data_IF_370230274622
#
_entry.id   IF_370230274622
#
_cell.length_a   1.000
_cell.length_b   1.000
_cell.length_c   1.000
_cell.angle_alpha   90.00
_cell.angle_beta   90.00
_cell.angle_gamma   90.00
#
_symmetry.space_group_name_H-M   'P 1'
#
loop_
_entity.id
_entity.type
_entity.pdbx_description
1 polymer ?
#
# COMPACT_ATOMS: atom_id res chain seq x y z
N UNK A 1 14.20 9.34 -13.24
CA UNK A 1 14.71 7.38 -12.87
C UNK A 1 14.65 7.67 -11.46
N UNK A 2 13.96 6.31 -11.49
CA UNK A 2 13.55 5.95 -9.48
C UNK A 2 14.86 5.30 -9.37
N UNK A 3 15.88 6.30 -8.27
CA UNK A 3 16.66 4.89 -7.93
C UNK A 3 16.69 3.68 -6.85
N UNK A 4 16.94 2.84 -7.30
CA UNK A 4 16.60 1.46 -6.18
C UNK A 4 17.82 1.79 -5.33
N UNK A 5 17.16 1.20 -3.94
CA UNK A 5 18.24 1.34 -2.50
C UNK A 5 18.62 0.05 -2.68
N UNK A 6 19.95 0.20 -1.77
CA UNK A 6 20.59 -1.21 -1.68
C UNK A 6 21.11 -0.87 -0.24
N UNK A 7 21.28 -1.80 0.75
CA UNK A 7 22.16 -1.86 2.03
C UNK A 7 23.47 -1.99 1.42
N UNK A 8 24.49 -1.08 2.03
CA UNK A 8 25.37 -0.86 2.17
C UNK A 8 26.23 -1.69 3.35
N UNK A 9 26.12 -2.98 3.84
CA UNK A 9 27.00 -3.45 4.52
C UNK A 9 28.17 -4.88 4.25
N UNK A 10 29.20 -4.53 4.09
CA UNK A 10 29.90 -5.75 4.04
C UNK A 10 29.88 -7.32 4.05
N UNK A 11 29.63 -7.95 3.34
CA UNK A 11 29.52 -9.74 3.28
C UNK A 11 30.49 -10.52 4.48
N UNK A 12 31.50 -9.61 3.91
CA UNK A 12 32.63 -10.13 5.42
C UNK A 12 33.07 -9.36 6.36
N UNK A 13 32.19 -8.63 6.67
CA UNK A 13 31.84 -8.08 8.50
C UNK A 13 31.18 -9.39 8.91
N UNK A 14 29.73 -9.87 8.04
CA UNK A 14 28.94 -11.20 8.69
C UNK A 14 30.15 -12.27 8.31
N UNK A 15 30.65 -12.58 8.08
CA UNK A 15 31.51 -13.67 7.94
C UNK A 15 32.46 -13.60 9.05
N UNK A 16 33.22 -12.26 9.36
CA UNK A 16 33.87 -12.33 10.47
C UNK A 16 33.34 -11.96 11.54
N UNK A 17 32.16 -11.59 11.84
CA UNK A 17 31.14 -11.94 13.58
C UNK A 17 30.37 -13.11 13.40
N UNK A 18 30.73 -14.22 12.54
CA UNK A 18 30.48 -15.61 12.43
C UNK A 18 31.40 -16.05 13.05
N UNK A 19 32.90 -15.79 11.98
CA UNK A 19 34.29 -16.46 12.36
C UNK A 19 34.60 -16.41 13.93
N UNK A 20 34.62 -15.18 14.77
CA UNK A 20 34.34 -14.69 16.13
C UNK A 20 33.82 -15.56 17.22
N UNK A 21 32.52 -15.68 16.84
CA UNK A 21 32.06 -16.09 17.24
C UNK A 21 32.33 -17.99 17.88
N UNK A 22 32.70 -18.20 16.62
CA UNK A 22 33.13 -20.31 16.48
C UNK A 22 34.37 -19.56 17.58
N UNK A 23 35.53 -19.05 17.29
CA UNK A 23 36.75 -18.54 17.87
C UNK A 23 36.33 -19.06 19.43
N UNK A 24 35.15 -17.84 19.76
CA UNK A 24 34.76 -18.21 21.18
C UNK A 24 34.35 -19.36 21.58
N UNK A 25 33.47 -19.85 20.56
CA UNK A 25 32.81 -21.94 20.97
C UNK A 25 34.35 -22.34 21.09
N UNK A 26 35.23 -22.40 20.43
CA UNK A 26 36.60 -23.25 20.63
C UNK A 26 37.67 -22.63 21.67
N UNK A 27 37.52 -21.91 22.33
CA UNK A 27 38.46 -21.39 23.21
C UNK A 27 40.07 -20.64 22.72
N UNK A 28 39.61 -20.24 21.41
CA UNK A 28 40.70 -19.39 20.70
C UNK A 28 40.88 -18.15 20.89
N UNK A 29 42.08 -17.76 21.15
CA UNK A 29 42.74 -15.99 21.63
C UNK A 29 42.14 -15.60 20.12
N UNK A 30 41.49 -14.43 20.39
CA UNK A 30 41.39 -13.80 19.68
C UNK A 30 41.83 -12.30 19.65
N UNK A 31 42.25 -11.42 18.91
CA UNK A 31 42.90 -9.77 18.74
C UNK A 31 41.97 -9.15 19.21
N UNK A 32 42.19 -8.26 20.66
CA UNK A 32 41.68 -7.23 21.28
C UNK A 32 40.88 -6.41 20.06
N UNK A 33 41.73 -6.14 18.98
CA UNK A 33 40.37 -5.26 17.82
C UNK A 33 38.89 -5.88 17.26
N UNK A 34 39.03 -7.28 17.27
CA UNK A 34 38.35 -7.95 16.77
C UNK A 34 36.75 -8.66 18.27
N UNK A 35 37.49 -8.63 19.48
CA UNK A 35 36.50 -8.73 20.59
C UNK A 35 35.59 -6.91 20.52
N UNK A 36 36.59 -5.85 20.57
CA UNK A 36 35.52 -4.64 20.58
C UNK A 36 34.49 -5.04 19.79
N UNK A 37 34.67 -5.32 18.50
CA UNK A 37 33.75 -5.22 17.34
C UNK A 37 32.20 -5.98 17.58
N UNK A 38 32.78 -7.35 17.75
CA UNK A 38 32.32 -8.75 18.28
C UNK A 38 31.48 -8.28 19.79
N UNK A 39 31.62 -7.66 20.67
CA UNK A 39 31.06 -6.93 21.54
C UNK A 39 29.89 -6.46 21.12
N UNK A 40 29.44 -5.73 19.83
CA UNK A 40 28.70 -4.58 19.37
C UNK A 40 28.00 -5.39 18.28
N UNK A 41 28.36 -6.75 18.00
CA UNK A 41 27.60 -7.57 16.80
C UNK A 41 26.26 -7.75 16.95
N UNK A 42 25.16 -7.81 18.01
CA UNK A 42 23.94 -7.97 17.99
C UNK A 42 23.18 -6.59 17.45
N UNK A 43 24.06 -5.48 17.91
CA UNK A 43 23.57 -3.93 17.90
C UNK A 43 23.65 -4.11 15.98
N UNK A 44 24.77 -4.36 15.50
CA UNK A 44 24.90 -4.30 14.09
C UNK A 44 24.01 -5.05 13.04
N UNK A 45 23.96 -6.38 13.52
CA UNK A 45 22.94 -7.06 13.14
C UNK A 45 21.20 -6.86 13.06
N UNK A 46 21.12 -6.17 14.25
CA UNK A 46 19.84 -5.64 14.29
C UNK A 46 19.34 -3.99 13.41
N UNK A 47 20.62 -3.31 13.58
CA UNK A 47 20.45 -2.47 12.67
C UNK A 47 20.83 -2.70 10.80
N UNK A 48 21.18 -3.41 11.06
CA UNK A 48 21.61 -4.08 9.34
C UNK A 48 19.94 -4.69 9.11
N UNK A 49 19.33 -6.07 9.49
CA UNK A 49 17.88 -5.99 9.53
C UNK A 49 16.99 -5.11 8.98
N UNK A 50 17.02 -4.08 10.28
CA UNK A 50 16.10 -3.02 10.05
C UNK A 50 16.16 -2.19 8.68
N UNK A 51 17.52 -1.68 8.73
CA UNK A 51 17.68 -1.10 7.18
C UNK A 51 17.58 -1.56 6.07
N UNK A 52 17.76 -3.05 6.14
CA UNK A 52 17.28 -4.22 5.22
C UNK A 52 15.77 -4.00 4.95
N UNK A 53 14.83 -4.19 5.77
CA UNK A 53 13.91 -3.68 5.81
C UNK A 53 12.93 -2.22 5.29
N UNK A 54 13.33 -1.18 5.60
CA UNK A 54 13.35 -0.03 5.08
C UNK A 54 13.70 0.06 3.42
N UNK A 55 15.10 -0.40 3.00
CA UNK A 55 15.51 -0.57 1.96
C UNK A 55 14.52 -1.30 1.17
N UNK A 56 13.75 -2.19 1.28
CA UNK A 56 12.42 -3.56 0.90
C UNK A 56 11.55 -2.60 0.97
N UNK A 57 10.93 -2.16 1.76
CA UNK A 57 9.68 -1.40 1.57
C UNK A 57 9.93 -0.15 1.18
N UNK A 58 10.46 0.54 1.37
CA UNK A 58 11.37 1.95 0.25
C UNK A 58 10.82 1.15 -1.48
N UNK A 59 11.51 0.09 -1.79
CA UNK A 59 11.70 -0.21 -3.43
C UNK A 59 10.61 -0.89 -4.02
N UNK A 60 9.58 -1.73 -2.60
CA UNK A 60 8.46 -2.08 -2.91
C UNK A 60 7.12 -0.56 -3.26
N UNK A 61 7.57 -0.06 -2.09
CA UNK A 61 6.95 1.22 -2.01
C UNK A 61 6.84 1.60 -4.21
N UNK A 62 7.84 1.90 -4.37
CA UNK A 62 7.81 2.68 -5.43
C UNK A 62 7.44 1.59 -6.45
N UNK A 63 7.79 0.14 -6.81
CA UNK A 63 6.68 -0.54 -7.97
C UNK A 63 5.65 -0.90 -8.03
N UNK A 64 5.19 -0.27 -6.74
CA UNK A 64 3.45 -0.36 -6.87
C UNK A 64 2.91 0.44 -6.90
N UNK A 65 3.89 1.59 -7.32
CA UNK A 65 2.84 2.65 -7.70
C UNK A 65 2.79 2.87 -9.25
N UNK A 66 0.94 2.84 -9.43
CA UNK A 66 1.45 3.70 -11.04
C UNK A 66 1.30 4.96 -10.74
N UNK A 67 1.28 5.48 -12.73
CA UNK A 67 1.59 6.69 -13.18
C UNK A 67 0.44 7.62 -12.19
N UNK A 68 -0.32 7.09 -12.54
CA UNK A 68 -1.70 8.23 -11.80
C UNK A 68 -1.73 8.47 -10.56
N UNK A 69 -1.13 7.48 -9.53
CA UNK A 69 -1.03 7.61 -7.73
C UNK A 69 0.75 8.64 -7.42
N UNK A 70 1.24 8.55 -8.15
CA UNK A 70 2.77 8.59 -8.19
C UNK A 70 2.64 10.75 -7.51
N UNK A 71 1.65 11.24 -8.97
CA UNK A 71 1.49 12.77 -8.40
C UNK A 71 0.71 13.13 -7.32
N UNK A 72 -0.20 12.09 -6.49
CA UNK A 72 -0.33 12.44 -5.68
C UNK A 72 0.41 12.24 -4.27
N UNK A 73 1.14 11.08 -4.74
CA UNK A 73 2.06 10.78 -3.41
C UNK A 73 3.54 11.19 -2.92
N UNK A 74 3.98 12.68 -4.32
CA UNK A 74 5.23 12.89 -4.32
C UNK A 74 5.23 13.92 -3.23
N UNK A 75 4.38 14.39 -2.16
CA UNK A 75 4.41 15.05 -0.34
C UNK A 75 5.11 14.39 0.67
N UNK A 76 4.40 13.10 0.25
CA UNK A 76 5.08 12.13 1.35
C UNK A 76 6.26 11.23 0.78
N UNK A 77 6.31 11.28 -0.11
CA UNK A 77 7.59 10.79 -1.03
C UNK A 77 8.54 11.68 -0.82
N UNK A 78 8.59 12.92 -1.30
CA UNK A 78 9.76 13.63 -0.78
C UNK A 78 10.57 14.01 0.76
N UNK A 79 8.97 13.67 1.46
CA UNK A 79 9.54 13.74 3.29
C UNK A 79 10.05 12.13 3.68
N UNK A 80 10.18 11.29 2.70
CA UNK A 80 11.00 9.69 2.99
C UNK A 80 11.91 9.94 2.14
N UNK A 81 12.37 10.59 1.12
CA UNK A 81 13.53 10.87 0.55
C UNK A 81 14.15 11.77 1.13
N UNK A 82 13.87 12.97 2.06
CA UNK A 82 14.90 14.04 2.56
C UNK A 82 15.48 13.19 4.20
N UNK A 83 13.90 11.80 4.60
CA UNK A 83 14.67 11.42 5.33
C UNK A 83 15.83 10.33 5.43
N UNK A 84 15.48 10.14 3.75
CA UNK A 84 16.61 8.45 3.62
C UNK A 84 18.00 9.53 3.26
N UNK A 85 18.10 10.64 2.95
CA UNK A 85 19.10 11.03 2.62
C UNK A 85 20.17 11.61 3.97
N UNK A 86 19.94 11.86 4.98
CA UNK A 86 20.12 11.84 6.50
C UNK A 86 21.32 10.56 6.09
N UNK A 87 20.20 9.49 6.23
CA UNK A 87 20.97 8.17 6.51
C UNK A 87 22.01 7.88 5.18
N UNK A 88 21.75 8.12 4.28
CA UNK A 88 23.09 8.28 2.85
C UNK A 88 24.40 9.07 3.19
N UNK A 89 24.28 10.45 3.32
CA UNK A 89 25.32 11.20 3.53
C UNK A 89 26.01 11.35 4.89
N UNK A 90 25.26 11.34 5.94
CA UNK A 90 25.78 11.43 7.44
C UNK A 90 25.80 10.08 8.40
N UNK A 91 25.00 9.22 7.65
CA UNK A 91 25.11 8.25 8.80
C UNK A 91 25.83 6.97 8.57
N UNK A 92 26.86 6.78 9.62
CA UNK A 92 27.86 5.83 9.39
C UNK A 92 27.26 4.68 10.70
N UNK A 93 27.90 3.58 10.81
CA UNK A 93 27.32 2.48 11.60
C UNK A 93 27.96 2.47 12.72
N UNK A 94 28.96 3.69 13.24
CA UNK A 94 29.24 4.14 14.68
C UNK A 94 28.34 4.83 15.25
N UNK A 95 27.52 5.64 14.93
CA UNK A 95 26.62 6.52 15.13
C UNK A 95 25.57 6.23 15.65
N UNK A 96 25.28 6.70 17.31
CA UNK A 96 24.32 6.58 18.21
C UNK A 96 23.05 6.66 17.62
N UNK A 97 23.30 8.00 16.74
CA UNK A 97 21.64 8.32 16.16
C UNK A 97 20.97 7.14 14.91
N UNK A 98 21.46 6.15 15.06
CA UNK A 98 21.09 5.37 13.78
C UNK A 98 19.52 4.64 14.46
N UNK A 99 19.44 4.71 15.53
CA UNK A 99 18.61 3.62 16.22
C UNK A 99 17.27 5.31 15.98
N UNK A 100 17.06 6.11 16.25
CA UNK A 100 16.51 7.32 15.77
C UNK A 100 16.27 7.66 13.98
N UNK A 101 16.90 7.62 13.88
CA UNK A 101 17.30 7.49 12.09
C UNK A 101 16.01 6.19 11.45
N UNK A 102 16.32 5.01 12.09
CA UNK A 102 15.36 4.16 11.70
C UNK A 102 13.93 4.00 11.98
N UNK A 103 13.95 4.31 13.62
CA UNK A 103 12.26 4.91 13.50
C UNK A 103 11.63 5.93 12.99
N UNK A 104 12.30 6.83 12.65
CA UNK A 104 11.74 8.02 11.81
C UNK A 104 11.66 7.46 10.35
N UNK A 105 12.31 7.52 9.86
CA UNK A 105 12.64 6.59 8.36
C UNK A 105 11.23 5.51 8.44
N UNK A 106 11.18 4.50 9.03
CA UNK A 106 10.43 3.29 8.92
C UNK A 106 9.09 4.10 9.40
N UNK A 107 8.56 5.05 10.24
CA UNK A 107 7.18 5.88 10.65
C UNK A 107 6.99 6.30 8.80
N UNK A 108 7.84 7.24 8.21
CA UNK A 108 7.24 7.97 6.90
C UNK A 108 7.22 6.90 5.63
N UNK A 109 8.36 6.23 5.99
CA UNK A 109 7.75 4.65 4.84
C UNK A 109 6.29 3.89 5.08
N UNK A 110 6.21 3.81 6.43
CA UNK A 110 4.34 3.18 6.68
C UNK A 110 3.39 4.05 6.63
N UNK A 111 3.56 5.80 6.53
CA UNK A 111 2.37 6.78 6.47
C UNK A 111 2.52 6.46 5.10
N UNK A 112 3.15 6.58 4.09
CA UNK A 112 3.46 6.47 2.59
C UNK A 112 2.22 5.30 2.10
N UNK A 113 3.42 3.83 2.86
CA UNK A 113 2.28 2.80 2.58
C UNK A 113 0.82 2.29 2.69
N UNK A 114 0.65 3.03 3.87
CA UNK A 114 -0.73 2.94 4.27
C UNK A 114 -1.75 3.72 3.37
N UNK A 115 -1.17 5.05 3.01
CA UNK A 115 -1.93 5.61 2.18
C UNK A 115 -2.47 5.10 0.83
N UNK A 116 -1.39 5.22 0.36
CA UNK A 116 -1.02 3.89 -1.14
C UNK A 116 -2.24 2.75 -1.04
N UNK A 117 -1.69 1.82 0.41
CA UNK A 117 -2.77 0.82 0.09
C UNK A 117 -4.37 1.01 0.67
N UNK A 118 -4.84 2.33 1.25
CA UNK A 118 -6.16 2.98 1.00
C UNK A 118 -6.30 3.44 0.15
N UNK A 119 -5.72 3.90 -0.84
CA UNK A 119 -6.13 4.41 -2.14
C UNK A 119 -6.19 2.93 -3.02
N UNK A 120 -5.54 2.47 -2.92
CA UNK A 120 -5.83 0.75 -3.88
C UNK A 120 -6.63 -0.06 -3.32
N UNK A 121 -7.05 -0.13 -2.23
CA UNK A 121 -8.33 -0.81 -1.88
C UNK A 121 -9.43 -0.22 -2.12
N UNK A 122 -9.38 1.30 -1.85
CA UNK A 122 -10.78 1.61 -1.70
C UNK A 122 -10.88 1.74 -3.35
N UNK A 123 -10.05 1.79 -4.51
CA UNK A 123 -10.72 1.43 -5.65
C UNK A 123 -10.69 -0.09 -6.02
N UNK A 124 -10.10 -0.70 -5.25
CA UNK A 124 -10.78 -2.14 -5.16
C UNK A 124 -12.13 -2.50 -4.88
N UNK A 125 -12.34 -2.22 -3.85
CA UNK A 125 -13.99 -2.12 -3.19
C UNK A 125 -14.97 -1.94 -4.14
N UNK A 126 -14.37 -0.21 -4.43
CA UNK A 126 -15.66 0.31 -5.33
C UNK A 126 -15.84 -0.82 -6.29
N UNK A 127 -14.71 -1.05 -7.39
CA UNK A 127 -14.73 -2.50 -8.21
C UNK A 127 -15.35 -3.67 -7.88
N UNK A 128 -15.38 -4.25 -6.96
CA UNK A 128 -16.18 -5.23 -6.40
C UNK A 128 -17.37 -5.21 -6.09
N UNK A 129 -17.98 -3.68 -5.54
CA UNK A 129 -19.12 -3.32 -5.70
C UNK A 129 -19.72 -3.35 -6.92
N UNK A 130 -19.43 -2.76 -8.34
CA UNK A 130 -19.62 -2.71 -9.46
C UNK A 130 -19.96 -4.22 -10.12
N UNK A 131 -18.95 -4.94 -9.73
CA UNK A 131 -18.95 -6.53 -10.52
C UNK A 131 -20.33 -7.22 -9.59
N UNK A 132 -20.35 -7.03 -8.65
CA UNK A 132 -21.85 -7.41 -7.88
C UNK A 132 -23.20 -6.94 -8.67
N UNK A 133 -23.10 -5.48 -9.39
CA UNK A 133 -23.97 -5.25 -9.98
C UNK A 133 -24.74 -6.16 -10.78
N UNK A 134 -23.69 -6.37 -11.53
CA UNK A 134 -24.35 -7.69 -13.09
C UNK A 134 -24.33 -8.96 -12.32
N UNK A 135 -23.98 -9.39 -11.05
CA UNK A 135 -24.53 -10.92 -11.02
C UNK A 135 -25.49 -11.03 -10.46
N UNK A 136 -26.41 -9.81 -9.46
CA UNK A 136 -27.70 -9.76 -9.06
C UNK A 136 -28.62 -9.48 -10.00
N UNK A 137 -29.57 -10.69 -10.70
CA UNK A 137 -30.94 -10.04 -11.34
C UNK A 137 -31.53 -8.79 -11.14
N UNK A 138 -31.89 -7.94 -11.81
CA UNK A 138 -33.03 -7.20 -11.78
C UNK A 138 -34.42 -7.53 -11.25
N UNK A 139 -34.58 -8.82 -10.92
CA UNK A 139 -35.81 -9.74 -11.17
C UNK A 139 -35.36 -10.74 -10.25
N UNK A 140 -36.49 -11.08 -9.23
CA UNK A 140 -36.34 -12.03 -8.75
C UNK A 140 -36.86 -13.92 -9.13
N UNK A 141 -35.92 -14.46 -9.29
CA UNK A 141 -36.37 -16.01 -9.70
C UNK A 141 -37.34 -16.63 -9.62
N UNK A 142 -38.71 -16.54 -10.12
CA UNK A 142 -39.73 -17.08 -9.64
C UNK A 142 -39.51 -18.45 -9.34
N UNK A 143 -40.43 -18.82 -7.98
CA UNK A 143 -40.61 -20.13 -7.64
C UNK A 143 -42.20 -20.71 -7.79
N UNK A 144 -43.20 -20.05 -8.27
CA UNK A 144 -44.70 -20.53 -8.79
C UNK A 144 -45.12 -19.21 -9.92
N UNK A 145 -46.51 -19.84 -10.56
CA UNK A 145 -46.87 -19.21 -11.44
C UNK A 145 -47.95 -18.57 -10.99
N UNK A 146 -48.09 -16.78 -10.90
CA UNK A 146 -48.88 -16.23 -10.51
C UNK A 146 -49.38 -15.10 -11.39
N UNK A 147 -50.98 -14.53 -11.03
CA UNK A 147 -51.44 -13.74 -12.33
C UNK A 147 -50.95 -13.02 -12.97
N UNK A 148 -51.15 -12.55 -13.61
CA UNK A 148 -50.39 -10.77 -14.47
C UNK A 148 -50.30 -9.79 -13.73
N UNK A 149 -51.26 -9.41 -13.13
CA UNK A 149 -51.44 -8.43 -12.27
C UNK A 149 -50.63 -8.32 -11.10
N UNK A 150 -50.56 -9.34 -10.49
CA UNK A 150 -49.29 -9.71 -9.42
C UNK A 150 -48.59 -9.86 -9.42
N UNK A 151 -47.84 -10.46 -10.65
CA UNK A 151 -46.48 -10.23 -11.21
C UNK A 151 -46.22 -8.76 -11.67
N UNK A 152 -46.34 -8.53 -12.55
CA UNK A 152 -46.54 -7.26 -12.79
C UNK A 152 -46.25 -6.38 -11.31
N UNK A 153 -46.84 -6.02 -9.80
CA UNK A 153 -47.12 -5.83 -9.01
C UNK A 153 -45.30 -6.30 -8.05
N UNK A 154 -45.38 -7.46 -7.88
CA UNK A 154 -43.82 -8.18 -7.68
C UNK A 154 -43.34 -7.69 -8.42
N UNK A 155 -42.94 -7.51 -9.86
CA UNK A 155 -41.79 -7.74 -10.75
C UNK A 155 -41.39 -6.16 -10.30
N UNK A 156 -42.89 -4.64 -9.80
CA UNK A 156 -42.22 -3.47 -10.12
C UNK A 156 -41.71 -3.66 -8.61
N UNK A 157 -42.15 -3.84 -7.42
CA UNK A 157 -41.59 -3.93 -6.27
C UNK A 157 -39.77 -4.41 -5.95
N UNK A 158 -39.24 -5.20 -7.01
CA UNK A 158 -38.19 -5.98 -7.59
C UNK A 158 -37.57 -4.81 -7.80
N UNK A 159 -38.03 -4.58 -8.72
CA UNK A 159 -37.06 -3.52 -9.39
C UNK A 159 -37.04 -2.36 -8.79
N UNK A 160 -37.84 -1.42 -7.98
CA UNK A 160 -38.03 -0.61 -7.12
C UNK A 160 -36.90 -0.53 -6.28
N UNK A 161 -36.68 -1.59 -5.00
CA UNK A 161 -36.22 -2.19 -4.12
C UNK A 161 -34.59 -2.35 -4.86
N UNK A 162 -33.91 -2.83 -6.20
CA UNK A 162 -32.88 -2.97 -6.65
C UNK A 162 -32.62 -1.50 -7.10
N UNK A 163 -33.62 -0.48 -7.48
CA UNK A 163 -33.17 0.44 -7.55
C UNK A 163 -32.40 1.57 -6.15
N UNK A 164 -32.94 0.92 -5.31
CA UNK A 164 -32.92 1.37 -3.85
C UNK A 164 -31.33 0.90 -3.32
N UNK A 165 -30.96 -0.24 -3.80
CA UNK A 165 -30.15 -0.59 -3.56
C UNK A 165 -28.37 0.05 -4.00
N UNK A 166 -28.78 0.11 -5.78
CA UNK A 166 -28.07 0.92 -6.48
C UNK A 166 -27.87 2.13 -5.96
N UNK A 167 -28.61 2.69 -5.27
CA UNK A 167 -28.93 4.20 -5.03
C UNK A 167 -27.79 4.31 -3.47
N UNK A 168 -28.09 3.21 -2.25
CA UNK A 168 -27.05 2.93 -1.37
C UNK A 168 -25.60 3.00 -1.45
N UNK A 169 -25.72 1.84 -2.64
CA UNK A 169 -24.09 1.76 -2.94
C UNK A 169 -23.31 2.83 -3.91
N UNK A 170 -24.26 3.42 -4.53
CA UNK A 170 -23.87 4.76 -4.80
C UNK A 170 -23.34 5.68 -4.51
N UNK A 171 -23.78 5.83 -3.03
CA UNK A 171 -23.66 6.75 -1.68
C UNK A 171 -22.31 5.99 -1.12
N UNK A 172 -22.39 4.75 -1.47
CA UNK A 172 -21.13 4.43 -0.72
C UNK A 172 -19.78 4.67 -1.49
N UNK A 173 -20.28 4.68 -2.61
CA UNK A 173 -18.50 4.48 -3.81
C UNK A 173 -18.18 6.34 -3.76
N UNK A 174 -19.45 7.09 -3.45
CA UNK A 174 -19.17 8.22 -3.30
C UNK A 174 -18.22 8.58 -1.59
N UNK A 175 -18.96 7.86 -0.98
CA UNK A 175 -18.00 7.81 0.67
C UNK A 175 -16.61 7.72 0.20
N UNK A 176 -16.83 6.12 -0.28
CA UNK A 176 -14.86 6.02 -0.50
C UNK A 176 -14.28 7.33 -1.80
N UNK A 177 -14.47 7.55 -2.10
CA UNK A 177 -13.67 8.85 -3.19
C UNK A 177 -13.61 9.65 -2.18
N UNK A 178 -14.40 10.05 -0.87
CA UNK A 178 -14.49 11.03 -0.60
C UNK A 178 -13.16 10.85 1.06
N UNK A 179 -13.30 9.04 1.38
CA UNK A 179 -12.12 8.95 2.51
C UNK A 179 -10.90 9.43 1.57
N UNK A 180 -10.11 8.42 0.40
CA UNK A 180 -9.09 9.26 -0.23
C UNK A 180 -9.01 10.49 -0.43
N UNK A 181 -10.02 11.38 -0.52
CA UNK A 181 -9.48 12.67 -0.41
C UNK A 181 -9.54 13.34 0.97
N UNK A 182 -9.89 13.00 2.01
CA UNK A 182 -9.46 13.20 3.43
C UNK A 182 -8.35 12.88 3.31
N UNK A 183 -7.98 11.63 3.31
CA UNK A 183 -6.45 11.01 3.64
C UNK A 183 -5.40 11.72 2.59
N UNK A 184 -5.60 12.11 1.27
CA UNK A 184 -4.42 12.87 0.86
C UNK A 184 -4.36 14.31 1.30
N UNK A 185 -5.58 15.10 1.99
CA UNK A 185 -5.16 15.98 2.15
C UNK A 185 -5.19 17.22 1.29
N UNK A 186 -5.10 16.74 -0.54
CA UNK A 186 -5.12 17.72 -1.43
C UNK A 186 -6.53 18.91 -1.88
N UNK A 187 -6.36 19.67 -2.35
CA UNK A 187 -7.34 20.50 -2.62
C UNK A 187 -7.89 19.77 -4.27
N UNK A 188 -9.25 19.94 -3.52
CA UNK A 188 -10.79 19.38 -5.01
C UNK A 188 -10.27 19.89 -6.36
N UNK A 189 -9.47 21.61 -6.31
CA UNK A 189 -8.90 21.76 -7.60
C UNK A 189 -7.51 21.30 -8.24
N UNK A 190 -7.00 20.88 -7.43
CA UNK A 190 -5.37 19.97 -7.51
C UNK A 190 -5.89 19.21 -9.27
N UNK A 191 -4.75 19.43 -10.56
CA UNK A 191 -4.94 18.49 -11.41
C UNK A 191 -4.35 17.14 -11.34
N UNK A 192 -3.27 16.50 -10.39
CA UNK A 192 -3.31 15.51 -9.89
C UNK A 192 -4.30 14.64 -9.41
N UNK A 193 -5.31 15.22 -8.19
CA UNK A 193 -6.44 14.40 -8.29
C UNK A 193 -7.63 14.95 -9.00
N UNK A 194 -7.87 15.48 -9.76
CA UNK A 194 -8.80 14.91 -11.25
C UNK A 194 -8.00 14.09 -11.96
N UNK A 195 -6.95 14.56 -12.32
CA UNK A 195 -6.55 12.96 -13.02
C UNK A 195 -6.58 11.42 -12.47
N UNK A 196 -6.49 11.57 -11.24
CA UNK A 196 -6.93 10.50 -10.38
C UNK A 196 -8.30 9.95 -10.05
N UNK A 197 -9.13 10.97 -10.39
CA UNK A 197 -10.81 10.74 -10.10
C UNK A 197 -11.02 10.30 -11.63
N UNK A 198 -10.80 11.14 -12.46
CA UNK A 198 -10.80 10.86 -14.17
C UNK A 198 -10.12 9.46 -14.37
N UNK A 199 -9.22 8.39 -14.07
CA UNK A 199 -8.73 7.54 -13.97
C UNK A 199 -9.67 6.15 -13.21
N UNK A 200 -9.88 7.13 -11.96
CA UNK A 200 -10.70 5.97 -11.46
C UNK A 200 -12.57 5.57 -11.83
N UNK A 201 -13.18 6.76 -12.52
CA UNK A 201 -14.17 7.08 -13.07
C UNK A 201 -14.23 6.01 -14.68
N UNK A 202 -13.19 6.33 -15.29
CA UNK A 202 -12.91 5.11 -16.19
C UNK A 202 -13.01 3.40 -15.91
N UNK A 203 -12.12 3.70 -15.15
CA UNK A 203 -12.61 2.15 -14.05
C UNK A 203 -13.75 1.58 -13.69
N UNK A 204 -14.94 2.60 -13.17
CA UNK A 204 -15.75 2.38 -12.94
C UNK A 204 -16.58 2.20 -13.83
N UNK A 205 -16.84 3.09 -15.54
CA UNK A 205 -17.50 2.83 -16.65
C UNK A 205 -17.19 1.45 -16.64
N UNK A 206 -15.66 1.08 -17.21
CA UNK A 206 -15.24 -0.09 -17.73
C UNK A 206 -15.69 -1.27 -17.27
N UNK A 207 -15.37 -1.56 -15.93
CA UNK A 207 -15.83 -2.15 -14.66
C UNK A 207 -17.37 -2.65 -14.69
N UNK A 208 -18.21 -1.37 -14.60
CA UNK A 208 -19.54 -2.06 -15.00
C UNK A 208 -19.88 -2.13 -16.34
N UNK A 209 -19.16 -1.71 -17.62
CA UNK A 209 -19.80 -2.05 -18.51
C UNK A 209 -19.52 -3.51 -18.78
N UNK A 210 -18.16 -4.15 -18.49
CA UNK A 210 -18.04 -5.82 -18.39
C UNK A 210 -18.85 -6.97 -17.77
N UNK A 211 -19.63 -6.02 -16.33
CA UNK A 211 -20.11 -6.60 -15.38
C UNK A 211 -21.60 -6.90 -16.21
N UNK A 212 -22.26 -5.89 -16.70
CA UNK A 212 -23.56 -5.47 -17.85
C UNK A 212 -23.25 -6.96 -18.87
N UNK A 213 -22.47 -6.78 -19.56
CA UNK A 213 -21.89 -7.96 -20.17
C UNK A 213 -21.60 -9.29 -19.87
N UNK A 214 -21.26 -9.90 -18.44
CA UNK A 214 -21.42 -11.31 -18.22
C UNK A 214 -22.72 -11.42 -17.57
N UNK A 215 -23.20 -10.13 -17.22
CA UNK A 215 -25.01 -10.96 -16.98
C UNK A 215 -25.96 -10.89 -17.84
N UNK A 216 -25.92 -10.50 -19.56
CA UNK A 216 -26.49 -10.75 -20.51
C UNK A 216 -26.56 -12.56 -21.25
#
# INVERSE_FOLDING_TARGET
ATKTLKLNFDPGVWSLLRETKYFYLLEVVIPEAVEIVYSKADIYQQHAGNLQLIVNSYNMLLSSMADVELPLMLPKLELVDEALEEGIEHLNWRNHSIASFIKKTTSYIADATNLLELLKLNVKKICEMLKGWGTTSLHGTRKTTVGAEEYHQTYKASVEARLNSFRDEGAQIHALIAQIHMALQVSRGDPAWRKYVEHVNDLIVSTLRRSLIESL
#
